data_IF_609484125842
#
_entry.id   IF_609484125842
#
_cell.length_a   1.000
_cell.length_b   1.000
_cell.length_c   1.000
_cell.angle_alpha   90.00
_cell.angle_beta   90.00
_cell.angle_gamma   90.00
#
_symmetry.space_group_name_H-M   'P 1'
#
loop_
_entity.id
_entity.type
_entity.pdbx_description
1 polymer ?
#
# COMPACT_ATOMS: atom_id res chain seq x y z
N UNK A 1 -13.84 -15.98 -16.80
CA UNK A 1 -13.81 -14.69 -16.33
C UNK A 1 -13.71 -14.55 -14.73
N UNK A 2 -13.37 -14.09 -13.84
CA UNK A 2 -13.03 -14.65 -12.15
C UNK A 2 -13.59 -13.43 -11.85
N UNK A 3 -14.62 -14.13 -10.62
CA UNK A 3 -15.29 -13.44 -10.03
C UNK A 3 -15.15 -13.95 -8.33
N UNK A 4 -14.81 -13.02 -7.92
CA UNK A 4 -14.13 -12.69 -5.98
C UNK A 4 -15.23 -13.14 -5.54
N UNK A 5 -15.51 -14.01 -4.56
CA UNK A 5 -16.97 -14.34 -3.87
C UNK A 5 -16.53 -13.02 -2.41
N UNK A 6 -16.74 -12.35 -2.09
CA UNK A 6 -16.55 -11.29 -0.98
C UNK A 6 -17.36 -11.44 -0.27
N UNK A 7 -18.66 -11.65 -0.40
CA UNK A 7 -19.82 -11.55 0.85
C UNK A 7 -21.02 -12.96 0.70
N UNK A 8 -21.96 -13.00 1.52
CA UNK A 8 -23.13 -13.13 1.46
C UNK A 8 -24.25 -12.46 1.67
N UNK A 9 -25.41 -12.60 1.17
CA UNK A 9 -26.84 -11.91 1.39
C UNK A 9 -27.21 -12.43 2.41
N UNK A 10 -28.35 -11.62 3.42
CA UNK A 10 -29.08 -11.91 4.36
C UNK A 10 -30.05 -13.10 4.38
N UNK A 11 -30.16 -13.56 2.66
CA UNK A 11 -30.74 -15.17 2.52
C UNK A 11 -29.67 -16.09 2.36
N UNK A 12 -28.91 -16.24 2.43
CA UNK A 12 -27.24 -16.68 2.65
C UNK A 12 -27.22 -17.15 0.51
N UNK A 13 -26.73 -15.72 -0.05
CA UNK A 13 -26.72 -15.81 -1.58
C UNK A 13 -25.63 -15.14 -1.28
N UNK A 14 -25.03 -16.18 -2.61
CA UNK A 14 -23.17 -15.57 -2.58
C UNK A 14 -23.29 -14.27 -3.45
N UNK A 15 -22.41 -13.13 -2.94
CA UNK A 15 -22.53 -12.04 -3.45
C UNK A 15 -20.73 -12.07 -4.16
N UNK A 16 -20.66 -11.66 -5.14
CA UNK A 16 -19.55 -11.66 -6.22
C UNK A 16 -18.66 -10.17 -6.55
N UNK A 17 -17.14 -9.84 -6.47
CA UNK A 17 -16.79 -8.75 -7.20
C UNK A 17 -16.32 -9.37 -8.29
N UNK A 18 -16.84 -8.50 -9.27
CA UNK A 18 -16.18 -8.84 -10.48
C UNK A 18 -14.98 -8.54 -11.23
N UNK A 19 -13.95 -9.37 -11.34
CA UNK A 19 -12.60 -9.04 -11.59
C UNK A 19 -12.47 -7.53 -12.41
N UNK A 20 -13.34 -7.42 -13.67
CA UNK A 20 -12.80 -6.21 -14.45
C UNK A 20 -13.35 -5.25 -14.07
N UNK A 21 -13.94 -4.87 -12.60
CA UNK A 21 -14.22 -4.06 -11.81
C UNK A 21 -13.81 -3.46 -10.55
N UNK A 22 -12.34 -4.67 -10.31
CA UNK A 22 -11.91 -4.45 -9.01
C UNK A 22 -10.36 -3.36 -9.22
N UNK A 23 -10.27 -3.01 -10.77
CA UNK A 23 -9.93 -2.12 -11.10
C UNK A 23 -9.74 -0.54 -10.47
N UNK A 24 -11.14 -0.28 -10.20
CA UNK A 24 -11.76 0.87 -9.80
C UNK A 24 -11.62 0.92 -8.23
N UNK A 25 -11.27 2.43 -8.05
CA UNK A 25 -11.41 2.53 -6.73
C UNK A 25 -12.78 2.18 -6.10
N UNK A 26 -12.62 1.76 -5.05
CA UNK A 26 -13.27 1.22 -3.93
C UNK A 26 -13.53 1.87 -2.76
N UNK A 27 -14.29 1.74 -1.29
CA UNK A 27 -14.35 2.56 -0.09
C UNK A 27 -15.09 1.04 0.67
N UNK A 28 -14.40 0.69 1.53
CA UNK A 28 -14.87 -0.17 2.62
C UNK A 28 -14.57 0.98 4.20
N UNK A 29 -16.00 1.31 4.67
CA UNK A 29 -16.59 2.31 5.40
C UNK A 29 -16.83 1.01 6.69
N UNK A 30 -16.74 1.86 7.56
CA UNK A 30 -17.82 1.39 8.78
C UNK A 30 -16.78 1.51 10.34
N UNK A 31 -17.46 1.18 11.21
CA UNK A 31 -17.02 1.74 12.92
C UNK A 31 -15.90 0.14 13.26
N UNK A 32 -14.80 0.68 14.58
CA UNK A 32 -14.30 -0.22 14.64
C UNK A 32 -15.31 -1.73 15.09
N UNK A 33 -14.48 -3.10 14.45
CA UNK A 33 -15.20 -3.97 14.79
C UNK A 33 -16.41 -4.31 13.79
N UNK A 34 -16.50 -3.93 12.72
CA UNK A 34 -17.51 -4.04 11.91
C UNK A 34 -16.87 -4.85 10.90
N UNK A 35 -15.78 -5.33 11.40
CA UNK A 35 -15.18 -6.26 10.15
C UNK A 35 -14.62 -5.95 8.89
N UNK A 36 -14.07 -4.81 8.82
CA UNK A 36 -13.71 -4.04 8.06
C UNK A 36 -12.04 -4.55 7.49
N UNK A 37 -11.57 -5.25 8.34
CA UNK A 37 -10.06 -5.55 8.09
C UNK A 37 -10.65 -6.72 7.72
N UNK A 38 -11.49 -7.85 7.91
CA UNK A 38 -11.59 -8.65 7.31
C UNK A 38 -12.07 -9.27 6.12
N UNK A 39 -12.91 -7.89 5.67
CA UNK A 39 -13.04 -7.65 4.16
C UNK A 39 -11.86 -7.41 3.68
N UNK A 40 -11.09 -6.17 3.94
CA UNK A 40 -9.64 -6.30 3.24
C UNK A 40 -8.76 -7.30 2.89
N UNK A 41 -8.94 -7.83 3.74
CA UNK A 41 -8.09 -9.68 4.10
C UNK A 41 -8.66 -9.78 2.94
N UNK A 42 -10.11 -10.80 2.87
CA UNK A 42 -10.85 -11.66 2.02
C UNK A 42 -10.61 -10.95 0.38
N UNK A 43 -10.34 -9.35 0.04
CA UNK A 43 -9.98 -9.15 -1.00
C UNK A 43 -8.86 -9.37 -1.34
N UNK A 44 -7.77 -9.38 -0.49
CA UNK A 44 -6.18 -9.38 -0.89
C UNK A 44 -5.92 -11.09 -0.89
N UNK A 45 -6.06 -11.75 -0.28
CA UNK A 45 -6.24 -13.07 -0.47
C UNK A 45 -6.97 -13.42 -1.34
N UNK A 46 -8.05 -12.94 -2.18
CA UNK A 46 -8.97 -13.41 -3.35
C UNK A 46 -8.25 -13.11 -4.68
N UNK A 47 -7.44 -11.96 -4.33
CA UNK A 47 -6.66 -11.48 -5.53
C UNK A 47 -5.06 -12.26 -5.76
N UNK A 48 -4.80 -12.38 -4.52
CA UNK A 48 -3.37 -13.35 -4.27
C UNK A 48 -3.63 -14.60 -4.84
N UNK A 49 -4.63 -15.15 -4.59
CA UNK A 49 -4.90 -16.79 -5.18
C UNK A 49 -4.78 -16.36 -7.47
N UNK A 50 -5.61 -15.34 -7.28
CA UNK A 50 -5.52 -15.18 -8.90
C UNK A 50 -4.33 -14.77 -9.65
N UNK A 51 -3.14 -14.69 -8.62
CA UNK A 51 -1.49 -13.98 -8.51
C UNK A 51 -1.17 -12.67 -9.08
N UNK A 52 -2.67 -11.73 -8.66
CA UNK A 52 -2.50 -10.09 -8.64
C UNK A 52 -2.01 -9.53 -7.39
N UNK A 53 -0.64 -9.13 -7.67
CA UNK A 53 0.21 -8.70 -6.21
C UNK A 53 -0.63 -7.38 -5.66
N UNK A 54 -1.09 -7.31 -4.28
CA UNK A 54 -1.60 -6.45 -3.61
C UNK A 54 -0.94 -6.11 -2.58
N UNK A 55 -0.65 -4.39 -2.68
CA UNK A 55 0.45 -3.54 -1.58
C UNK A 55 -1.02 -2.80 -1.13
N UNK A 56 -0.36 -3.27 0.80
CA UNK A 56 -1.18 -2.47 1.61
C UNK A 56 -0.27 -2.08 2.73
N UNK A 57 -1.03 -0.62 3.11
CA UNK A 57 -0.17 -0.12 4.34
C UNK A 57 -1.05 -0.79 5.92
N UNK A 58 -0.39 -1.81 6.67
CA UNK A 58 -0.65 -2.16 7.85
C UNK A 58 -0.79 -1.64 9.23
N UNK A 59 -0.72 -0.39 9.43
CA UNK A 59 -0.66 0.81 10.42
C UNK A 59 -1.21 0.04 11.70
N UNK A 60 -1.70 -0.82 11.92
CA UNK A 60 -2.24 -2.23 13.32
C UNK A 60 -1.76 -2.92 13.21
N UNK A 61 -1.33 -3.78 12.38
CA UNK A 61 -0.53 -4.69 12.32
C UNK A 61 -1.60 -6.25 11.87
N UNK A 62 -2.93 -5.97 11.93
CA UNK A 62 -3.87 -6.69 11.79
C UNK A 62 -3.72 -7.67 10.86
N UNK A 63 -3.26 -7.21 9.68
CA UNK A 63 -3.43 -8.20 8.36
C UNK A 63 -1.98 -8.35 7.98
N UNK A 64 -0.72 -8.40 8.77
CA UNK A 64 0.16 -8.80 8.52
C UNK A 64 0.42 -10.42 8.76
N UNK A 65 -0.58 -11.16 9.25
CA UNK A 65 -1.12 -12.48 10.18
C UNK A 65 -1.52 -13.39 8.57
N UNK A 66 -1.93 -12.68 7.33
CA UNK A 66 -2.41 -13.42 6.51
C UNK A 66 -1.03 -14.51 6.24
N UNK A 67 0.08 -14.58 5.97
CA UNK A 67 1.15 -15.16 5.83
C UNK A 67 1.52 -16.33 6.09
N UNK A 68 0.29 -16.71 7.28
CA UNK A 68 0.06 -17.96 8.22
C UNK A 68 -1.11 -18.24 7.63
N UNK A 69 -1.19 -19.76 7.63
CA UNK A 69 -2.37 -20.81 7.91
C UNK A 69 -3.37 -20.35 9.20
N UNK A 70 -4.39 -20.29 9.29
CA UNK A 70 -5.33 -20.36 10.53
C UNK A 70 -5.24 -21.32 10.78
N UNK A 71 -5.85 -21.66 11.88
CA UNK A 71 -6.27 -23.00 12.80
C UNK A 71 -7.99 -23.12 12.62
N UNK A 72 -8.50 -24.14 12.74
CA UNK A 72 -9.53 -24.76 12.58
C UNK A 72 -10.22 -24.68 13.96
N UNK A 73 -10.17 -23.69 14.62
CA UNK A 73 -10.28 -24.05 16.23
C UNK A 73 -11.72 -23.03 16.32
N UNK A 74 -12.46 -23.33 17.81
CA UNK A 74 -13.77 -22.80 18.34
C UNK A 74 -14.73 -21.97 17.50
N UNK A 75 -14.60 -20.59 16.85
CA UNK A 75 -15.75 -20.01 16.56
C UNK A 75 -15.46 -19.80 15.26
N UNK A 76 -14.37 -20.15 14.78
CA UNK A 76 -13.59 -20.38 13.52
C UNK A 76 -13.95 -21.35 12.53
N UNK A 77 -13.74 -22.55 13.47
CA UNK A 77 -14.85 -23.67 12.95
C UNK A 77 -16.49 -23.51 12.90
N UNK A 78 -16.61 -23.22 13.28
CA UNK A 78 -18.26 -22.82 13.32
C UNK A 78 -18.91 -22.19 12.20
N UNK A 79 -18.29 -21.40 11.86
CA UNK A 79 -18.33 -20.54 10.63
C UNK A 79 -17.45 -21.56 9.57
N UNK A 80 -16.98 -21.74 9.18
CA UNK A 80 -16.45 -22.44 8.01
C UNK A 80 -17.33 -23.85 8.06
N UNK A 81 -17.85 -24.39 9.05
CA UNK A 81 -18.57 -25.25 8.64
C UNK A 81 -20.63 -24.64 8.50
N UNK A 82 -20.79 -23.25 8.94
CA UNK A 82 -21.64 -22.58 8.54
C UNK A 82 -21.99 -22.61 7.25
N UNK A 83 -20.93 -21.93 6.70
CA UNK A 83 -20.73 -21.38 5.28
C UNK A 83 -20.57 -22.17 4.10
N UNK A 84 -19.99 -23.48 4.74
CA UNK A 84 -19.53 -24.43 3.68
C UNK A 84 -18.24 -24.02 3.31
N UNK A 85 -17.28 -23.75 3.79
CA UNK A 85 -16.36 -23.13 2.86
C UNK A 85 -15.02 -24.17 2.81
N UNK A 86 -14.13 -24.34 1.71
CA UNK A 86 -13.12 -25.32 1.32
C UNK A 86 -12.37 -25.59 2.86
N UNK A 87 -11.69 -26.51 2.41
CA UNK A 87 -10.55 -26.86 3.49
C UNK A 87 -9.36 -26.10 4.10
N UNK A 88 -8.97 -25.40 2.32
CA UNK A 88 -7.85 -24.85 1.86
C UNK A 88 -8.18 -23.00 2.26
N UNK A 89 -9.29 -22.81 2.98
CA UNK A 89 -9.83 -21.65 3.25
C UNK A 89 -8.92 -20.62 4.19
N UNK A 90 -8.04 -21.90 5.14
CA UNK A 90 -7.08 -21.38 6.48
C UNK A 90 -6.13 -20.97 5.71
N UNK A 91 -5.46 -21.44 4.22
CA UNK A 91 -4.40 -21.45 3.76
C UNK A 91 -3.39 -20.22 4.37
N UNK A 92 -1.81 -20.16 3.82
CA UNK A 92 -1.55 -19.13 4.43
C UNK A 92 -1.32 -18.53 2.87
N UNK A 93 -0.91 -16.73 2.99
CA UNK A 93 -0.14 -16.58 1.57
C UNK A 93 0.89 -16.06 1.33
N UNK A 94 1.61 -15.51 0.33
CA UNK A 94 2.90 -14.98 0.23
C UNK A 94 2.87 -13.81 0.55
N UNK A 95 3.86 -13.28 1.32
CA UNK A 95 4.02 -11.42 1.97
C UNK A 95 5.26 -11.52 1.67
N UNK A 96 5.87 -9.81 1.23
CA UNK A 96 6.62 -9.32 1.85
C UNK A 96 6.64 -7.94 2.18
N UNK A 97 7.36 -8.10 3.57
CA UNK A 97 6.95 -7.02 4.33
C UNK A 97 8.04 -5.69 4.10
N UNK A 98 7.57 -4.96 4.01
CA UNK A 98 7.88 -3.78 3.62
C UNK A 98 8.51 -2.57 5.10
N UNK A 99 9.20 -2.01 5.31
CA UNK A 99 9.83 -1.76 6.69
C UNK A 99 9.73 0.43 6.66
N UNK A 100 8.90 0.90 6.77
CA UNK A 100 9.56 2.35 5.89
C UNK A 100 10.96 2.77 6.99
N UNK A 101 10.95 2.46 8.55
CA UNK A 101 11.77 2.89 9.23
C UNK A 101 13.16 1.80 8.97
N UNK A 102 13.45 0.53 8.45
CA UNK A 102 13.91 -0.53 7.77
C UNK A 102 14.98 -1.14 9.48
N UNK A 103 13.66 -1.42 9.90
CA UNK A 103 13.67 -2.03 11.52
C UNK A 103 14.10 -3.82 11.61
N UNK A 104 12.81 -3.77 10.82
CA UNK A 104 12.47 -5.36 10.73
C UNK A 104 12.05 -5.93 9.39
N UNK A 105 11.31 -5.45 8.64
CA UNK A 105 11.22 -5.81 7.17
C UNK A 105 12.42 -5.10 6.17
N UNK A 106 11.60 -5.48 4.53
CA UNK A 106 12.57 -5.03 3.29
C UNK A 106 12.77 -3.17 3.80
N UNK A 107 14.01 -2.46 3.49
CA UNK A 107 13.51 -0.82 3.79
C UNK A 107 13.11 -0.52 2.94
N UNK A 108 12.28 0.45 2.84
CA UNK A 108 11.79 1.41 1.60
C UNK A 108 12.82 2.24 1.25
N UNK A 109 13.08 2.21 -0.30
CA UNK A 109 13.98 3.25 -0.13
C UNK A 109 13.53 3.86 -1.47
N UNK A 110 13.64 5.92 -1.48
CA UNK A 110 13.33 5.73 -2.51
C UNK A 110 14.72 6.92 -2.35
N UNK A 111 14.87 7.55 -4.08
CA UNK A 111 15.78 8.72 -4.00
C UNK A 111 14.81 10.50 -4.45
N UNK A 112 15.61 11.23 -3.75
CA UNK A 112 14.82 12.60 -3.86
C UNK A 112 14.83 12.90 -5.49
N UNK A 113 15.57 12.53 -6.00
CA UNK A 113 15.19 12.93 -7.73
C UNK A 113 14.16 11.77 -8.04
N UNK A 114 13.92 10.35 -7.54
CA UNK A 114 12.59 9.67 -7.92
C UNK A 114 11.37 10.12 -7.26
N UNK A 115 11.40 10.96 -6.65
CA UNK A 115 9.92 11.82 -5.63
C UNK A 115 9.71 13.15 -6.60
N UNK A 116 10.65 13.55 -6.75
CA UNK A 116 10.69 14.79 -7.92
C UNK A 116 10.17 16.09 -7.33
N UNK A 117 10.37 17.00 -7.43
CA UNK A 117 10.13 18.51 -6.93
C UNK A 117 8.30 18.01 -6.73
N UNK A 118 7.22 18.53 -7.72
CA UNK A 118 6.20 18.32 -7.33
C UNK A 118 5.62 17.65 -5.93
N UNK A 119 6.33 16.13 -6.00
CA UNK A 119 5.52 15.58 -4.63
C UNK A 119 6.45 15.95 -3.10
N UNK A 120 7.88 16.52 -3.32
CA UNK A 120 8.49 17.05 -2.51
C UNK A 120 7.80 18.45 -2.02
N UNK A 121 7.29 19.31 -2.81
CA UNK A 121 7.07 20.41 -2.64
C UNK A 121 5.38 19.71 -2.07
N UNK A 122 4.55 19.55 -2.32
CA UNK A 122 3.16 18.88 -1.61
C UNK A 122 3.56 18.06 -0.15
N UNK A 123 4.69 16.92 0.06
CA UNK A 123 5.29 16.23 1.28
C UNK A 123 5.20 17.67 2.02
N UNK A 124 6.16 18.60 2.05
CA UNK A 124 6.73 19.75 2.37
C UNK A 124 5.56 20.85 2.49
N UNK A 125 4.47 20.97 2.68
CA UNK A 125 3.32 22.12 2.21
C UNK A 125 4.46 23.11 1.59
N UNK A 126 4.50 23.09 0.76
CA UNK A 126 5.23 24.65 0.18
C UNK A 126 4.27 25.38 -0.69
N UNK A 127 4.82 26.86 0.01
CA UNK A 127 3.83 27.99 -1.59
C UNK A 127 4.68 27.98 -2.73
N UNK A 128 3.93 28.62 -3.50
CA UNK A 128 3.64 28.44 -4.51
C UNK A 128 5.45 28.92 -5.23
N UNK A 129 6.19 30.02 -3.92
CA UNK A 129 7.31 30.76 -4.29
C UNK A 129 8.56 29.40 -3.93
N UNK A 130 8.32 29.11 -2.88
CA UNK A 130 9.23 27.48 -2.95
C UNK A 130 9.26 26.49 -3.56
N UNK A 131 7.89 26.33 -4.50
CA UNK A 131 8.16 25.22 -4.99
C UNK A 131 8.50 25.49 -6.53
N UNK A 132 8.57 26.96 -6.69
CA UNK A 132 9.04 27.38 -7.89
C UNK A 132 10.71 27.33 -7.92
N UNK A 133 11.45 27.65 -6.48
CA UNK A 133 12.77 27.35 -6.22
C UNK A 133 13.14 26.00 -6.21
N UNK A 134 12.01 24.82 -5.96
CA UNK A 134 12.18 23.67 -5.58
C UNK A 134 12.58 23.18 -7.03
N UNK A 135 11.77 23.06 -8.00
CA UNK A 135 11.72 23.15 -9.16
C UNK A 135 13.04 23.52 -9.82
N UNK A 136 13.39 24.53 -10.18
CA UNK A 136 14.62 25.44 -10.40
C UNK A 136 15.81 24.48 -9.88
N UNK A 137 15.74 24.49 -8.39
CA UNK A 137 17.16 23.27 -8.26
C UNK A 137 16.97 22.09 -8.59
N UNK A 138 15.77 21.31 -8.92
CA UNK A 138 15.73 20.32 -9.74
C UNK A 138 16.40 19.96 -11.24
N UNK A 139 15.77 21.22 -11.61
CA UNK A 139 16.27 21.69 -12.86
C UNK A 139 17.81 21.87 -13.23
N UNK A 140 18.65 22.28 -12.39
CA UNK A 140 20.05 22.30 -12.53
C UNK A 140 20.70 21.54 -12.00
N UNK A 141 19.84 20.27 -11.11
CA UNK A 141 20.33 19.05 -10.31
C UNK A 141 20.34 18.34 -12.33
N UNK A 142 19.29 17.92 -12.63
CA UNK A 142 19.22 17.25 -13.72
C UNK A 142 20.29 17.90 -15.28
N UNK A 143 20.50 19.33 -15.13
CA UNK A 143 20.67 19.68 -16.33
C UNK A 143 23.01 19.24 -16.11
N UNK A 144 23.10 19.23 -15.10
CA UNK A 144 24.60 18.97 -14.53
C UNK A 144 24.35 17.70 -14.07
N UNK A 145 23.30 16.47 -14.29
CA UNK A 145 23.62 15.28 -14.26
C UNK A 145 24.09 14.49 -12.92
N UNK A 146 23.04 15.49 -11.73
CA UNK A 146 23.45 15.34 -10.21
C UNK A 146 22.73 14.54 -9.93
N UNK A 147 22.62 13.04 -9.67
CA UNK A 147 21.64 12.98 -8.90
C UNK A 147 21.41 12.61 -7.37
N UNK A 148 20.06 13.10 -7.33
CA UNK A 148 19.79 13.45 -5.62
C UNK A 148 19.67 11.61 -4.86
N UNK A 149 20.29 11.92 -4.03
CA UNK A 149 20.37 10.58 -3.69
C UNK A 149 19.23 10.38 -2.20
N UNK A 150 19.87 11.54 -1.64
CA UNK A 150 19.30 11.63 -0.46
C UNK A 150 18.96 13.46 -0.29
N UNK A 151 18.65 14.00 1.11
CA UNK A 151 18.33 14.91 1.69
C UNK A 151 19.49 16.01 2.06
N UNK A 152 20.45 15.73 1.95
CA UNK A 152 22.06 15.95 1.86
C UNK A 152 22.58 16.90 0.59
N UNK A 153 21.90 16.06 -0.42
CA UNK A 153 22.20 16.13 -1.84
C UNK A 153 21.18 17.70 -2.19
N UNK A 154 19.85 17.33 -1.76
CA UNK A 154 19.39 18.59 -2.27
C UNK A 154 19.76 19.71 -1.31
N UNK A 155 19.97 19.41 -0.28
CA UNK A 155 20.59 20.78 0.59
C UNK A 155 21.85 21.54 0.07
N UNK A 156 22.94 20.29 -0.56
CA UNK A 156 24.20 21.13 -1.47
C UNK A 156 23.54 21.69 -3.04
N UNK A 157 22.57 21.03 -3.35
CA UNK A 157 22.37 21.79 -4.73
C UNK A 157 21.53 23.12 -4.09
N UNK A 158 20.76 23.28 -3.11
CA UNK A 158 20.54 24.79 -2.63
C UNK A 158 21.33 25.36 -2.20
N UNK A 159 22.71 24.66 -1.77
CA UNK A 159 23.74 25.73 -1.23
C UNK A 159 24.09 26.70 -2.58
N UNK A 160 24.53 25.62 -3.20
CA UNK A 160 25.09 25.79 -4.63
C UNK A 160 24.29 26.93 -5.56
N UNK A 161 22.56 26.41 -6.01
CA UNK A 161 22.03 27.72 -6.45
C UNK A 161 22.33 29.08 -5.59
N UNK A 162 22.12 29.05 -4.43
CA UNK A 162 22.26 30.11 -3.40
C UNK A 162 23.25 30.71 -4.27
N UNK A 163 24.41 30.15 -3.70
CA UNK A 163 25.49 30.70 -4.08
C UNK A 163 26.05 31.38 -5.44
N UNK A 164 25.17 30.93 -6.74
CA UNK A 164 25.53 31.44 -7.81
C UNK A 164 23.97 31.90 -8.36
N UNK A 165 23.60 32.56 -7.60
CA UNK A 165 22.10 33.14 -7.99
C UNK A 165 22.10 34.84 -8.23
N UNK A 166 24.42 35.00 -8.37
CA UNK A 166 24.12 36.27 -8.44
C UNK A 166 24.71 36.74 -10.53
#
# INVERSE_FOLDING_TARGET
MTDYLIAHSRDNQPIHLHSQLANRHGLIAGATGTGKTVTLRKLAEAFSQDGVPVFMADVKGDLSGICRAGKNEDKVAERIAQYQLPADYLQGFPVRFWDVYGETGIPVRVSISAMGAMLLARLMNLNDTQEGVLNLVFKVADDKGWHLIDLKDLRGVLQYVSEHAA
#
